data_IF_132602559864
#
_entry.id   IF_132602559864
#
_cell.length_a   1.000
_cell.length_b   1.000
_cell.length_c   1.000
_cell.angle_alpha   90.00
_cell.angle_beta   90.00
_cell.angle_gamma   90.00
#
_symmetry.space_group_name_H-M   'P 1'
#
loop_
_entity.id
_entity.type
_entity.pdbx_description
1 polymer ?
#
# COMPACT_ATOMS: atom_id res chain seq x y z
N UNK A 1 -25.51 20.05 54.68
CA UNK A 1 -26.24 20.20 53.34
C UNK A 1 -25.68 20.79 51.97
N UNK A 2 -25.23 19.78 51.66
CA UNK A 2 -25.83 19.02 50.52
C UNK A 2 -25.56 19.55 48.84
N UNK A 3 -25.01 19.91 47.77
CA UNK A 3 -25.19 20.33 46.72
C UNK A 3 -23.72 20.00 46.22
N UNK A 4 -24.10 18.29 45.77
CA UNK A 4 -23.13 17.56 44.66
C UNK A 4 -23.77 18.26 43.14
N UNK A 5 -22.70 17.47 42.23
CA UNK A 5 -22.65 17.50 40.57
C UNK A 5 -22.72 18.47 39.82
N UNK A 6 -21.99 18.33 39.10
CA UNK A 6 -22.14 18.88 37.66
C UNK A 6 -20.66 19.80 37.03
N UNK A 7 -19.62 19.14 37.29
CA UNK A 7 -18.24 20.17 36.74
C UNK A 7 -17.74 19.90 35.51
N UNK A 8 -18.07 18.41 34.97
CA UNK A 8 -17.03 18.21 33.53
C UNK A 8 -17.86 18.45 32.37
N UNK A 9 -19.01 18.99 31.97
CA UNK A 9 -19.77 19.35 30.99
C UNK A 9 -19.65 20.75 30.28
N UNK A 10 -18.72 21.20 31.04
CA UNK A 10 -18.16 22.87 30.62
C UNK A 10 -17.13 22.66 29.93
N UNK A 11 -15.95 21.83 29.69
CA UNK A 11 -14.71 22.00 29.72
C UNK A 11 -14.39 21.92 28.22
N UNK A 12 -15.41 21.17 26.81
CA UNK A 12 -15.45 20.68 26.27
C UNK A 12 -16.27 21.28 25.42
N UNK A 13 -17.17 21.86 25.29
CA UNK A 13 -18.05 22.14 24.37
C UNK A 13 -18.38 23.58 25.08
N UNK A 14 -18.48 24.20 23.57
CA UNK A 14 -18.47 25.69 23.05
C UNK A 14 -19.64 26.00 21.83
N UNK A 15 -19.51 27.46 21.78
CA UNK A 15 -20.28 27.98 20.88
C UNK A 15 -19.48 28.62 19.74
N UNK A 16 -19.55 28.25 18.55
CA UNK A 16 -19.24 29.52 17.67
C UNK A 16 -19.83 29.93 16.87
N UNK A 17 -19.14 31.62 16.59
CA UNK A 17 -19.93 32.65 15.88
C UNK A 17 -19.75 32.65 14.31
N UNK A 18 -19.19 31.86 13.67
CA UNK A 18 -18.89 31.44 12.45
C UNK A 18 -19.07 29.73 11.70
N UNK A 19 -18.93 29.66 10.90
CA UNK A 19 -18.73 28.34 10.58
C UNK A 19 -17.65 27.78 9.58
N UNK A 20 -16.67 26.64 10.83
CA UNK A 20 -15.61 26.15 9.97
C UNK A 20 -15.73 25.30 8.57
N UNK A 21 -15.12 24.93 8.16
CA UNK A 21 -14.77 23.89 7.34
C UNK A 21 -13.57 23.70 6.93
N UNK A 22 -13.06 22.54 7.02
CA UNK A 22 -11.57 21.73 6.95
C UNK A 22 -11.40 20.80 5.76
N UNK A 23 -11.25 21.04 4.60
CA UNK A 23 -10.95 20.44 3.46
C UNK A 23 -9.73 19.10 3.36
N UNK A 24 -10.01 18.19 3.74
CA UNK A 24 -8.73 17.71 3.71
C UNK A 24 -8.74 16.33 2.16
N UNK A 25 -7.58 16.70 1.77
CA UNK A 25 -6.96 16.18 0.54
C UNK A 25 -6.22 14.99 0.88
N UNK A 26 -6.06 13.48 0.99
CA UNK A 26 -4.85 13.49 0.39
C UNK A 26 -4.14 13.34 -1.17
N UNK A 27 -2.61 13.75 -1.00
CA UNK A 27 -1.86 13.52 -2.47
C UNK A 27 -0.80 12.65 -2.40
N UNK A 28 -1.29 12.33 -3.99
CA UNK A 28 -0.09 11.12 -4.64
C UNK A 28 1.29 11.71 -4.20
N UNK A 29 2.07 10.72 -3.89
CA UNK A 29 3.54 11.68 -3.93
C UNK A 29 3.97 10.93 -1.94
N UNK A 30 5.52 11.59 -2.41
CA UNK A 30 6.19 11.52 -0.88
C UNK A 30 7.00 12.85 -0.93
N UNK A 31 6.78 13.56 0.71
CA UNK A 31 7.11 14.78 0.93
C UNK A 31 7.82 14.25 2.37
N UNK A 32 9.42 14.46 2.19
CA UNK A 32 10.25 14.06 3.43
C UNK A 32 10.16 15.33 4.16
N UNK A 33 9.60 15.45 5.69
CA UNK A 33 9.69 16.30 6.70
C UNK A 33 11.22 16.72 6.53
N UNK A 34 12.07 17.59 6.16
CA UNK A 34 13.19 18.67 6.60
C UNK A 34 13.10 19.51 7.31
N UNK A 35 14.16 19.57 8.33
CA UNK A 35 13.85 19.81 10.02
C UNK A 35 13.19 21.52 9.50
N UNK A 36 12.17 21.56 9.98
CA UNK A 36 11.38 22.23 9.40
C UNK A 36 11.01 23.81 9.70
N UNK A 37 11.23 25.00 8.84
CA UNK A 37 11.07 26.22 9.72
C UNK A 37 9.82 26.53 10.20
N UNK A 38 8.71 25.98 9.62
CA UNK A 38 7.19 25.61 9.91
C UNK A 38 6.59 25.16 11.48
N UNK A 39 8.06 24.56 12.56
CA UNK A 39 7.72 24.33 13.80
C UNK A 39 6.45 22.90 13.77
N UNK A 40 6.48 22.54 14.93
CA UNK A 40 5.54 21.29 15.20
C UNK A 40 4.21 21.84 14.97
N UNK A 41 3.63 20.81 14.83
CA UNK A 41 1.84 20.72 14.65
C UNK A 41 1.11 21.34 15.92
N UNK A 42 1.86 20.77 17.12
CA UNK A 42 1.42 21.03 18.45
C UNK A 42 1.63 22.37 18.93
N UNK A 43 2.98 23.23 18.34
CA UNK A 43 2.35 24.67 18.39
C UNK A 43 1.92 25.64 16.99
N UNK A 44 0.87 25.08 16.44
CA UNK A 44 0.31 25.91 15.75
C UNK A 44 -0.96 25.90 15.96
N UNK A 45 -1.65 24.67 16.04
CA UNK A 45 -3.08 24.52 16.65
C UNK A 45 -3.24 24.61 18.13
N UNK A 46 -4.21 25.23 18.66
CA UNK A 46 -4.42 25.15 20.24
C UNK A 46 -5.16 23.30 20.14
N UNK A 47 -4.41 23.47 20.87
CA UNK A 47 -4.85 21.40 21.53
C UNK A 47 -5.23 21.32 23.19
N UNK A 48 -5.61 22.64 23.63
CA UNK A 48 -5.55 22.69 24.74
C UNK A 48 -4.73 21.69 25.54
N UNK A 49 -5.65 20.91 26.38
CA UNK A 49 -5.87 19.77 27.48
C UNK A 49 -5.33 18.72 26.88
N UNK A 50 -5.09 18.42 25.56
CA UNK A 50 -4.32 17.54 24.83
C UNK A 50 -2.69 17.34 24.35
N UNK A 51 -2.40 19.04 24.19
CA UNK A 51 -1.43 18.97 24.02
C UNK A 51 0.22 18.49 24.94
N UNK A 52 -0.29 17.96 26.18
CA UNK A 52 1.03 17.36 26.94
C UNK A 52 1.17 15.86 26.18
N UNK A 53 0.06 15.11 25.53
CA UNK A 53 -0.01 14.13 25.39
C UNK A 53 0.49 13.78 23.73
N UNK A 54 0.15 15.16 22.89
CA UNK A 54 0.85 15.16 21.41
C UNK A 54 1.97 15.52 21.59
N UNK A 55 2.40 16.52 22.50
CA UNK A 55 3.54 16.43 22.50
C UNK A 55 4.75 15.04 23.01
N UNK A 56 4.16 14.62 23.53
CA UNK A 56 4.69 13.31 24.07
C UNK A 56 4.75 12.31 22.88
N UNK A 57 4.42 12.48 22.00
CA UNK A 57 4.13 11.64 20.98
C UNK A 57 4.03 12.54 19.21
N UNK A 58 5.38 13.39 19.43
CA UNK A 58 5.55 14.05 18.17
C UNK A 58 6.36 13.35 17.29
N UNK A 59 7.08 12.79 17.48
CA UNK A 59 7.72 11.68 16.75
C UNK A 59 6.90 11.03 15.71
N UNK A 60 5.35 11.12 16.24
CA UNK A 60 4.62 9.60 15.12
C UNK A 60 3.62 10.60 14.42
N UNK A 61 3.49 12.31 14.99
CA UNK A 61 2.52 13.25 14.39
C UNK A 61 2.85 13.48 12.83
N UNK A 62 2.10 13.68 12.06
CA UNK A 62 2.01 14.72 10.73
C UNK A 62 2.60 15.84 10.96
N UNK A 63 3.92 16.34 10.42
CA UNK A 63 4.36 17.60 10.28
C UNK A 63 3.95 18.71 9.45
N UNK A 64 4.02 19.66 9.72
CA UNK A 64 4.22 20.84 8.72
C UNK A 64 4.65 20.79 8.02
N UNK A 65 4.87 20.99 6.45
CA UNK A 65 5.80 20.67 5.20
C UNK A 65 5.68 22.27 4.90
N UNK A 66 4.38 23.14 4.46
CA UNK A 66 4.02 23.89 3.95
C UNK A 66 3.13 24.68 4.95
N UNK A 67 3.01 25.74 5.31
CA UNK A 67 1.57 26.58 6.40
C UNK A 67 1.73 28.02 5.28
N UNK A 68 0.24 28.37 4.96
CA UNK A 68 0.23 29.65 4.44
C UNK A 68 -0.88 30.20 4.50
N UNK A 69 -1.20 31.21 4.76
CA UNK A 69 -2.18 31.95 5.23
C UNK A 69 -2.95 32.85 3.73
N UNK A 70 -4.02 32.36 3.69
CA UNK A 70 -4.99 32.89 2.64
C UNK A 70 -6.11 34.37 2.66
N UNK A 71 -5.79 35.24 1.69
CA UNK A 71 -6.32 36.32 1.81
C UNK A 71 -7.66 35.47 1.47
N UNK A 72 -8.81 36.05 1.82
CA UNK A 72 -10.12 35.36 1.43
C UNK A 72 -10.58 35.32 -0.12
N UNK A 73 -10.05 36.07 -0.70
CA UNK A 73 -10.48 36.34 -2.16
C UNK A 73 -9.51 36.01 -3.40
N UNK A 74 -8.49 35.22 -2.62
CA UNK A 74 -7.73 34.42 -3.13
C UNK A 74 -7.73 32.72 -3.43
N UNK A 75 -8.54 32.33 -2.12
CA UNK A 75 -9.10 30.85 -2.98
C UNK A 75 -10.26 31.06 -3.72
N UNK A 76 -10.64 30.82 -4.67
CA UNK A 76 -11.13 30.42 -5.70
C UNK A 76 -11.52 29.10 -5.63
N UNK A 77 -13.15 28.79 -5.10
CA UNK A 77 -13.76 27.74 -5.47
C UNK A 77 -14.05 27.39 -7.15
N UNK A 78 -14.58 26.04 -7.53
CA UNK A 78 -14.63 25.85 -9.03
C UNK A 78 -16.08 26.45 -9.54
N UNK A 79 -17.05 26.38 -8.80
CA UNK A 79 -18.45 27.02 -9.11
C UNK A 79 -18.79 28.01 -8.03
N UNK A 80 -17.50 29.06 -7.87
CA UNK A 80 -18.18 30.11 -7.39
C UNK A 80 -18.30 29.95 -5.71
N UNK A 81 -18.53 31.02 -4.67
CA UNK A 81 -18.57 30.86 -3.02
C UNK A 81 -20.22 30.40 -2.74
N UNK A 82 -21.12 30.08 -3.85
CA UNK A 82 -22.24 29.70 -3.99
C UNK A 82 -22.93 30.85 -2.33
N UNK A 83 -22.62 31.75 -2.71
CA UNK A 83 -22.83 33.20 -1.90
C UNK A 83 -22.53 32.90 -0.09
N UNK A 84 -21.87 32.21 -0.06
CA UNK A 84 -20.79 32.25 1.03
C UNK A 84 -19.84 33.32 1.53
N UNK A 85 -19.62 33.84 2.22
CA UNK A 85 -18.54 35.11 2.09
C UNK A 85 -17.39 34.33 3.58
N UNK A 86 -16.02 33.95 2.93
CA UNK A 86 -14.62 33.57 3.45
C UNK A 86 -14.30 34.91 3.88
N UNK A 87 -14.49 34.57 5.40
CA UNK A 87 -13.71 35.55 6.24
C UNK A 87 -11.78 35.41 6.74
N UNK A 88 -11.58 33.72 6.59
CA UNK A 88 -10.06 33.13 6.69
C UNK A 88 -10.33 32.29 5.98
N UNK A 89 -9.09 31.85 5.30
CA UNK A 89 -8.12 30.46 4.66
C UNK A 89 -7.08 30.48 5.54
N UNK A 90 -6.83 28.73 5.56
CA UNK A 90 -5.16 28.74 6.14
C UNK A 90 -5.07 27.71 5.38
N UNK A 91 -4.01 27.07 4.56
CA UNK A 91 -3.38 25.73 3.86
C UNK A 91 -2.43 25.24 4.35
N UNK A 92 -2.39 24.24 4.99
CA UNK A 92 -1.59 23.93 5.53
C UNK A 92 -0.96 22.48 4.98
N UNK A 93 0.08 22.38 4.18
CA UNK A 93 0.58 20.95 3.59
C UNK A 93 1.11 19.79 4.98
N UNK A 94 0.62 19.33 5.61
CA UNK A 94 0.92 17.84 5.95
C UNK A 94 2.06 16.79 5.63
N UNK A 95 3.12 16.18 5.95
CA UNK A 95 3.82 15.20 5.49
C UNK A 95 3.72 13.95 7.14
N UNK A 96 3.54 13.06 6.62
CA UNK A 96 3.99 12.22 7.98
C UNK A 96 5.11 12.27 8.15
N UNK A 97 5.58 10.87 8.92
CA UNK A 97 7.10 10.67 9.16
C UNK A 97 7.28 10.32 7.77
N UNK A 98 6.66 8.94 7.16
CA UNK A 98 7.08 8.17 6.17
C UNK A 98 6.72 9.19 4.83
N UNK A 99 6.49 10.02 4.76
CA UNK A 99 6.19 11.48 4.29
C UNK A 99 4.85 11.29 2.73
N UNK A 100 3.98 10.54 3.87
CA UNK A 100 2.38 10.65 3.04
C UNK A 100 2.00 12.11 3.02
N UNK A 101 1.55 12.86 1.88
CA UNK A 101 0.89 14.27 2.10
C UNK A 101 -0.35 14.21 1.94
N UNK A 102 -0.95 15.14 3.05
CA UNK A 102 -2.26 15.31 3.18
C UNK A 102 -2.38 17.03 3.39
N UNK A 103 -2.90 17.58 2.36
CA UNK A 103 -3.49 19.12 2.08
C UNK A 103 -4.32 19.59 2.77
N UNK A 104 -4.45 19.99 3.58
CA UNK A 104 -5.29 20.75 4.68
C UNK A 104 -5.69 22.00 4.27
N UNK A 105 -6.81 21.92 3.75
CA UNK A 105 -7.33 23.69 3.18
C UNK A 105 -8.75 24.16 5.06
N UNK A 106 -8.52 25.19 5.47
CA UNK A 106 -9.23 25.19 7.08
C UNK A 106 -9.62 26.84 6.66
N UNK A 107 -11.00 27.33 6.06
CA UNK A 107 -12.04 27.63 6.19
C UNK A 107 -12.69 28.77 6.82
N UNK A 108 -12.90 29.69 7.84
CA UNK A 108 -13.98 30.49 8.12
C UNK A 108 -14.75 31.10 7.15
N UNK A 109 -16.06 31.16 7.18
CA UNK A 109 -16.96 31.87 6.89
C UNK A 109 -17.49 33.29 7.45
N UNK A 110 -17.58 34.23 7.09
CA UNK A 110 -18.03 35.33 7.77
C UNK A 110 -19.36 35.51 8.43
N UNK A 111 -20.34 34.97 8.01
CA UNK A 111 -21.88 35.33 7.39
C UNK A 111 -22.48 34.29 7.95
N UNK A 112 -23.87 34.14 8.07
CA UNK A 112 -24.40 32.90 8.59
C UNK A 112 -24.42 32.27 7.18
N UNK A 113 -24.32 30.92 7.46
CA UNK A 113 -23.64 29.83 6.54
C UNK A 113 -24.87 29.05 6.14
N UNK A 114 -25.91 29.12 5.32
CA UNK A 114 -26.91 28.43 4.34
C UNK A 114 -26.48 26.95 4.39
N UNK A 115 -27.04 26.28 4.83
CA UNK A 115 -26.71 24.77 4.66
C UNK A 115 -26.94 24.11 3.53
N UNK A 116 -27.78 24.83 2.48
CA UNK A 116 -27.67 24.20 0.96
C UNK A 116 -26.67 25.02 0.36
N UNK A 117 -26.06 26.41 0.48
CA UNK A 117 -24.90 26.73 -0.33
C UNK A 117 -23.75 25.94 0.66
N UNK A 118 -23.65 25.56 1.61
CA UNK A 118 -22.34 25.00 2.30
C UNK A 118 -22.96 23.43 1.72
N UNK A 119 -23.45 23.03 1.64
CA UNK A 119 -23.63 21.73 0.82
C UNK A 119 -23.03 21.41 0.05
N UNK A 120 -23.60 22.78 -1.09
CA UNK A 120 -22.76 22.91 -2.53
C UNK A 120 -21.27 23.08 -2.97
N UNK A 121 -20.92 23.85 -1.67
CA UNK A 121 -19.39 24.24 -1.50
C UNK A 121 -18.57 23.28 -1.44
N UNK A 122 -19.36 22.05 -0.42
CA UNK A 122 -18.65 20.91 -0.03
C UNK A 122 -18.63 20.30 -0.99
N UNK A 123 -19.58 19.79 -1.78
CA UNK A 123 -19.88 19.14 -3.36
C UNK A 123 -18.43 19.78 -4.46
N UNK A 124 -18.52 20.74 -4.72
CA UNK A 124 -17.56 21.13 -5.80
C UNK A 124 -16.27 21.12 -5.30
N UNK A 125 -15.68 21.50 -4.05
CA UNK A 125 -14.60 21.40 -3.62
C UNK A 125 -14.05 19.43 -3.31
N UNK A 126 -14.96 19.15 -3.58
CA UNK A 126 -14.73 17.03 -3.31
C UNK A 126 -14.66 17.21 -4.50
N UNK A 127 -15.86 16.99 -5.30
CA UNK A 127 -15.92 16.49 -7.27
C UNK A 127 -15.18 17.29 -7.82
N UNK A 128 -14.92 18.51 -7.95
CA UNK A 128 -14.17 19.69 -8.62
C UNK A 128 -12.52 20.22 -7.61
N UNK A 129 -12.58 19.27 -7.31
CA UNK A 129 -11.32 19.77 -6.18
C UNK A 129 -9.81 19.81 -7.22
N UNK A 130 -9.51 19.86 -8.62
CA UNK A 130 -8.93 20.09 -9.69
C UNK A 130 -8.79 21.02 -9.85
N UNK A 131 -9.89 21.83 -9.93
CA UNK A 131 -10.37 23.20 -10.64
C UNK A 131 -10.16 24.33 -9.41
N UNK A 132 -10.18 24.17 -8.09
CA UNK A 132 -10.03 25.21 -6.97
C UNK A 132 -8.66 25.40 -7.26
N UNK A 133 -8.40 26.89 -7.40
CA UNK A 133 -7.44 28.05 -7.73
C UNK A 133 -7.41 28.80 -6.41
N UNK A 134 -6.00 29.05 -6.51
CA UNK A 134 -5.17 30.41 -5.59
C UNK A 134 -5.31 31.72 -6.77
N UNK A 135 -5.74 32.47 -6.84
CA UNK A 135 -5.96 33.47 -7.84
C UNK A 135 -6.36 32.92 -8.91
N UNK A 136 -5.20 33.37 -9.73
CA UNK A 136 -5.37 32.55 -10.78
C UNK A 136 -4.53 31.24 -11.36
N UNK A 137 -3.99 30.66 -10.49
CA UNK A 137 -3.63 29.92 -10.54
C UNK A 137 -4.08 28.67 -9.69
N UNK A 138 -3.92 27.09 -10.52
CA UNK A 138 -4.30 25.74 -9.45
C UNK A 138 -3.59 25.82 -8.14
N UNK A 139 -4.69 25.86 -7.40
CA UNK A 139 -3.75 25.28 -5.80
C UNK A 139 -2.57 24.49 -5.80
N UNK A 140 -2.74 23.73 -6.41
CA UNK A 140 -2.00 21.93 -6.14
C UNK A 140 -0.71 22.72 -7.02
N UNK A 141 -0.60 23.49 -8.29
CA UNK A 141 0.50 24.18 -8.70
C UNK A 141 0.91 25.36 -7.88
N UNK A 142 0.37 25.68 -7.46
CA UNK A 142 1.31 26.88 -5.94
C UNK A 142 1.89 25.73 -5.08
N UNK A 143 0.93 25.03 -4.46
CA UNK A 143 1.53 24.06 -3.63
C UNK A 143 3.20 23.34 -4.05
N UNK A 144 2.81 22.83 -5.17
CA UNK A 144 4.38 22.42 -5.88
C UNK A 144 5.34 23.10 -6.31
N UNK A 145 5.02 24.35 -6.39
CA UNK A 145 5.86 25.30 -6.87
C UNK A 145 6.75 25.32 -5.53
N UNK A 146 5.75 25.51 -4.34
CA UNK A 146 6.12 25.94 -3.01
C UNK A 146 7.26 25.18 -2.23
N UNK A 147 6.76 23.84 -2.59
CA UNK A 147 7.58 22.91 -1.75
C UNK A 147 8.74 22.29 -2.80
N UNK A 148 8.77 22.58 -3.97
CA UNK A 148 10.09 22.20 -5.31
C UNK A 148 10.51 21.07 -4.57
N UNK A 149 9.40 20.07 -5.13
CA UNK A 149 9.60 19.00 -4.83
C UNK A 149 10.18 17.93 -6.01
N UNK A 150 11.55 16.88 -5.84
CA UNK A 150 11.85 16.21 -7.37
C UNK A 150 10.49 15.86 -8.03
N UNK A 151 9.44 15.45 -7.35
CA UNK A 151 8.78 14.84 -8.24
C UNK A 151 6.87 15.36 -7.72
N UNK A 152 6.07 16.27 -8.22
CA UNK A 152 5.32 16.97 -8.23
C UNK A 152 4.20 15.81 -7.88
N UNK A 153 3.23 16.68 -6.44
CA UNK A 153 2.58 16.33 -5.95
C UNK A 153 1.12 15.74 -7.25
N UNK A 154 0.25 15.33 -6.85
CA UNK A 154 -0.88 14.86 -7.98
C UNK A 154 -2.45 14.36 -6.69
N UNK A 155 -3.58 15.04 -7.21
CA UNK A 155 -4.60 15.12 -6.31
C UNK A 155 -4.63 13.14 -6.56
N UNK A 156 -4.50 12.85 -5.11
CA UNK A 156 -5.40 11.46 -4.58
C UNK A 156 -6.42 11.24 -4.31
N UNK A 157 -6.94 9.92 -3.93
CA UNK A 157 -8.52 9.87 -4.68
C UNK A 157 -10.01 10.09 -3.06
N UNK A 158 -9.16 10.44 -2.06
CA UNK A 158 -9.37 10.58 -0.64
C UNK A 158 -9.89 11.76 -0.10
N UNK A 159 -10.41 12.36 -0.03
CA UNK A 159 -11.94 13.70 0.19
C UNK A 159 -12.16 13.58 1.60
N UNK A 160 -11.66 14.49 2.60
CA UNK A 160 -12.60 14.04 3.82
C UNK A 160 -12.95 15.56 4.19
N UNK A 161 -13.92 16.21 4.76
CA UNK A 161 -14.52 17.01 4.96
C UNK A 161 -14.71 17.41 6.55
N UNK A 162 -14.35 18.49 7.29
CA UNK A 162 -15.08 18.62 8.28
C UNK A 162 -15.50 19.90 8.57
N UNK A 163 -17.38 19.90 8.80
CA UNK A 163 -17.71 21.00 9.08
C UNK A 163 -18.05 21.20 10.73
N UNK A 164 -17.62 22.33 11.19
CA UNK A 164 -17.56 22.83 12.56
C UNK A 164 -18.78 24.35 12.63
N UNK A 165 -20.03 23.55 12.86
CA UNK A 165 -21.12 24.45 12.37
C UNK A 165 -20.80 25.91 13.32
N UNK A 166 -21.19 27.40 13.18
CA UNK A 166 -21.02 28.27 13.99
C UNK A 166 -22.53 29.08 13.75
N UNK A 167 -22.47 30.43 13.95
CA UNK A 167 -23.93 30.62 14.52
C UNK A 167 -25.70 30.82 14.54
N UNK A 168 -26.15 30.92 13.55
CA UNK A 168 -27.66 30.30 13.03
C UNK A 168 -27.19 28.78 12.71
N UNK A 169 -26.89 28.82 11.82
CA UNK A 169 -26.55 26.91 11.91
C UNK A 169 -26.13 25.74 12.93
N UNK A 170 -25.59 26.61 13.79
CA UNK A 170 -25.50 26.00 14.94
C UNK A 170 -26.54 25.92 16.14
N UNK A 171 -27.27 26.98 15.95
CA UNK A 171 -28.30 27.22 16.78
C UNK A 171 -29.72 25.90 15.96
N UNK A 172 -29.66 25.90 15.25
CA UNK A 172 -30.52 25.50 13.57
C UNK A 172 -30.85 23.70 14.64
N UNK A 173 -28.91 23.03 14.32
CA UNK A 173 -28.55 22.08 14.78
C UNK A 173 -28.94 21.44 16.16
N UNK A 174 -28.37 22.12 17.25
CA UNK A 174 -28.89 22.39 18.45
C UNK A 174 -30.09 22.41 19.42
N UNK A 175 -30.90 23.12 18.66
CA UNK A 175 -32.44 23.47 18.70
C UNK A 175 -33.35 22.33 19.48
N UNK A 176 -33.68 21.83 20.43
CA UNK A 176 -34.06 21.11 21.12
C UNK A 176 -35.59 21.09 21.08
N UNK A 177 -36.53 21.52 20.11
CA UNK A 177 -37.63 22.11 19.47
C UNK A 177 -38.31 21.36 18.90
N UNK A 178 -39.33 20.50 19.32
CA UNK A 178 -40.05 19.63 19.50
C UNK A 178 -40.72 19.62 17.74
N UNK A 179 -41.18 20.36 17.08
CA UNK A 179 -41.50 20.71 15.84
C UNK A 179 -40.47 20.81 14.80
N UNK A 180 -39.27 20.69 15.30
CA UNK A 180 -38.08 20.70 14.57
C UNK A 180 -37.26 19.18 14.23
N UNK A 181 -37.85 18.15 15.07
CA UNK A 181 -37.51 16.70 14.63
C UNK A 181 -37.32 15.94 13.44
N UNK A 182 -37.75 16.72 12.45
CA UNK A 182 -37.02 16.10 11.07
C UNK A 182 -36.35 17.13 10.36
N UNK A 183 -36.10 18.31 10.90
CA UNK A 183 -35.40 19.48 10.29
C UNK A 183 -34.04 18.77 10.36
N UNK A 184 -33.64 18.73 11.92
CA UNK A 184 -31.94 18.30 12.52
C UNK A 184 -31.52 17.20 11.38
N UNK A 185 -32.23 16.25 11.03
CA UNK A 185 -31.65 15.08 10.39
C UNK A 185 -31.64 15.85 8.92
N UNK A 186 -32.46 16.41 8.79
CA UNK A 186 -32.77 16.84 6.82
C UNK A 186 -31.22 17.48 6.82
N UNK A 187 -30.95 18.93 8.01
CA UNK A 187 -29.70 19.61 7.53
C UNK A 187 -28.46 18.89 7.29
N UNK A 188 -28.55 17.79 8.69
CA UNK A 188 -27.37 16.81 8.34
C UNK A 188 -27.15 15.97 7.47
N UNK A 189 -28.64 15.08 6.77
CA UNK A 189 -27.99 14.81 5.87
C UNK A 189 -27.36 16.13 4.28
N UNK A 190 -28.42 16.95 4.49
CA UNK A 190 -28.13 17.83 3.32
C UNK A 190 -26.45 17.56 3.37
N UNK A 191 -25.61 18.86 4.67
CA UNK A 191 -24.34 18.66 4.76
C UNK A 191 -23.57 17.58 4.64
N UNK A 192 -23.85 16.48 5.58
CA UNK A 192 -22.64 14.68 5.35
C UNK A 192 -22.67 14.04 3.97
N UNK A 193 -24.11 14.42 3.16
CA UNK A 193 -24.03 13.87 1.44
C UNK A 193 -24.15 15.13 0.50
N UNK A 194 -23.72 16.19 0.96
CA UNK A 194 -23.64 17.48 -0.05
C UNK A 194 -24.42 17.72 -1.03
N UNK A 195 -25.14 17.92 -0.32
CA UNK A 195 -26.79 18.27 -1.28
C UNK A 195 -27.41 16.92 -2.48
N UNK A 196 -26.54 16.03 -2.36
CA UNK A 196 -26.84 14.48 -3.37
C UNK A 196 -28.20 13.30 -2.65
N UNK A 197 -28.53 13.86 -1.76
CA UNK A 197 -29.44 12.64 -1.03
C UNK A 197 -30.92 13.75 -0.91
N UNK A 198 -31.80 12.56 -2.20
CA UNK A 198 -32.96 13.38 -2.24
C UNK A 198 -33.37 13.97 -1.24
N UNK A 199 -34.40 14.69 -1.00
CA UNK A 199 -35.15 14.99 0.30
C UNK A 199 -36.60 14.02 0.38
N UNK A 200 -36.14 12.97 0.31
CA UNK A 200 -37.33 12.06 0.53
C UNK A 200 -38.49 12.01 1.73
N UNK A 201 -39.58 12.65 1.13
CA UNK A 201 -40.80 13.12 1.51
C UNK A 201 -41.53 11.17 2.61
N UNK A 202 -40.80 10.76 3.30
CA UNK A 202 -41.08 9.75 3.75
C UNK A 202 -41.54 10.01 5.26
N UNK A 203 -42.55 9.63 6.04
CA UNK A 203 -42.90 9.93 7.12
C UNK A 203 -42.62 9.15 8.39
N UNK A 204 -41.52 8.33 7.91
CA UNK A 204 -40.30 7.32 8.68
C UNK A 204 -39.33 8.19 9.03
N UNK A 205 -39.04 9.03 10.37
CA UNK A 205 -38.28 9.62 10.87
C UNK A 205 -36.80 8.80 11.35
N UNK A 206 -37.02 7.44 11.20
CA UNK A 206 -36.11 6.46 11.48
C UNK A 206 -35.03 6.26 10.80
N UNK A 207 -35.35 6.43 9.52
CA UNK A 207 -34.86 5.87 8.55
C UNK A 207 -33.95 7.60 7.31
N UNK A 208 -34.35 8.39 7.67
CA UNK A 208 -33.93 9.87 7.43
C UNK A 208 -32.87 10.06 8.55
N UNK A 209 -32.36 9.33 9.66
CA UNK A 209 -31.26 9.93 10.69
C UNK A 209 -29.99 9.57 9.47
N UNK A 210 -29.10 10.65 9.79
CA UNK A 210 -28.02 10.34 9.37
C UNK A 210 -27.04 9.75 9.84
N UNK A 211 -26.34 9.01 8.81
CA UNK A 211 -25.04 7.55 9.49
C UNK A 211 -24.02 8.40 10.75
N UNK A 212 -24.30 7.45 11.88
CA UNK A 212 -23.03 7.80 13.27
C UNK A 212 -23.79 8.87 13.61
N UNK A 213 -25.03 9.19 13.63
CA UNK A 213 -25.55 10.47 14.94
C UNK A 213 -26.00 10.39 16.33
N UNK A 214 -24.47 10.93 17.06
CA UNK A 214 -24.35 11.08 18.52
C UNK A 214 -24.57 12.74 18.89
N UNK A 215 -25.76 12.52 19.54
CA UNK A 215 -26.53 13.77 20.02
C UNK A 215 -26.21 13.50 21.75
N UNK A 216 -25.37 14.61 22.34
CA UNK A 216 -24.84 14.48 23.91
C UNK A 216 -25.66 15.27 24.37
N UNK A 217 -26.58 16.31 23.89
CA UNK A 217 -27.65 17.17 24.38
C UNK A 217 -26.73 19.02 23.85
N UNK A 218 -25.54 18.92 24.51
CA UNK A 218 -24.97 20.40 23.93
C UNK A 218 -24.21 20.22 23.21
N UNK A 219 -23.76 19.01 22.44
CA UNK A 219 -22.69 18.79 21.50
C UNK A 219 -23.58 17.63 20.70
N UNK A 220 -23.02 17.60 19.20
CA UNK A 220 -23.74 16.76 18.30
C UNK A 220 -22.34 16.53 17.03
N UNK A 221 -22.73 15.04 16.82
CA UNK A 221 -21.43 14.64 15.97
C UNK A 221 -22.11 13.76 15.29
N UNK A 222 -22.23 14.13 13.57
CA UNK A 222 -22.84 13.27 12.52
C UNK A 222 -21.67 13.35 11.36
N UNK A 223 -21.62 12.22 11.23
CA UNK A 223 -20.83 11.47 9.75
C UNK A 223 -21.28 10.38 8.88
N UNK A 224 -20.43 10.84 7.37
CA UNK A 224 -20.36 9.76 6.19
C UNK A 224 -19.06 9.44 5.91
N UNK A 225 -18.73 9.11 4.80
CA UNK A 225 -17.94 8.65 4.54
C UNK A 225 -16.82 9.54 4.14
N UNK A 226 -17.23 10.58 3.69
CA UNK A 226 -16.65 11.83 3.12
C UNK A 226 -16.92 12.96 3.86
N UNK A 227 -17.98 13.44 4.77
CA UNK A 227 -17.98 14.52 5.81
C UNK A 227 -18.41 14.56 6.88
N UNK A 228 -17.73 14.81 8.11
CA UNK A 228 -18.21 14.73 9.41
C UNK A 228 -19.05 16.08 9.67
N UNK A 229 -19.94 16.30 10.47
CA UNK A 229 -20.26 17.80 11.16
C UNK A 229 -20.26 17.72 12.99
N UNK A 230 -19.84 18.44 12.66
CA UNK A 230 -19.19 18.34 14.98
C UNK A 230 -19.48 19.81 15.30
N UNK A 231 -20.81 19.58 15.80
CA UNK A 231 -21.41 20.73 16.30
C UNK A 231 -21.46 20.92 18.30
N UNK A 232 -20.97 22.32 18.60
CA UNK A 232 -21.06 22.59 20.05
C UNK A 232 -19.54 22.17 20.49
N UNK A 233 -18.78 21.70 20.31
CA UNK A 233 -17.09 21.68 20.49
C UNK A 233 -16.79 22.41 20.78
N UNK A 234 -15.64 22.94 21.50
CA UNK A 234 -14.66 23.39 21.94
C UNK A 234 -13.49 23.53 20.98
N UNK A 235 -13.10 25.11 20.44
CA UNK A 235 -11.82 24.53 19.72
C UNK A 235 -10.79 23.87 19.56
N UNK A 236 -10.52 23.71 20.64
CA UNK A 236 -8.96 22.36 20.90
C UNK A 236 -9.77 20.80 20.87
N UNK A 237 -10.70 20.59 21.02
CA UNK A 237 -11.80 19.37 20.41
C UNK A 237 -12.04 19.27 19.38
N UNK A 238 -12.43 20.57 18.11
CA UNK A 238 -12.23 20.64 16.99
C UNK A 238 -10.71 20.41 15.96
N UNK A 239 -9.91 20.57 16.95
CA UNK A 239 -8.31 20.45 16.27
C UNK A 239 -8.15 19.22 16.52
N UNK A 240 -8.12 18.72 17.51
CA UNK A 240 -8.30 16.90 17.46
C UNK A 240 -8.98 16.15 16.75
N UNK A 241 -10.34 16.61 16.55
CA UNK A 241 -10.86 15.90 15.58
C UNK A 241 -10.42 15.34 14.00
N UNK A 242 -9.97 17.07 13.70
CA UNK A 242 -9.16 17.38 12.30
C UNK A 242 -7.77 16.34 12.31
N UNK A 243 -6.81 16.72 13.82
CA UNK A 243 -5.60 15.82 13.70
C UNK A 243 -6.34 14.41 13.07
N UNK A 244 -7.21 13.64 14.04
CA UNK A 244 -7.68 12.09 13.88
C UNK A 244 -8.39 11.89 12.36
N UNK A 245 -8.88 12.82 11.65
CA UNK A 245 -9.46 13.09 10.23
C UNK A 245 -8.28 12.67 9.82
N UNK A 246 -7.17 13.58 9.78
CA UNK A 246 -5.72 13.83 8.95
C UNK A 246 -5.31 12.09 9.35
N UNK A 247 -5.05 11.52 10.34
CA UNK A 247 -4.37 10.26 10.59
C UNK A 247 -5.52 9.09 9.75
N UNK A 248 -6.50 9.16 9.34
CA UNK A 248 -7.39 8.52 8.58
C UNK A 248 -7.62 8.53 6.98
N UNK A 249 -7.48 9.73 6.57
CA UNK A 249 -7.32 10.32 5.25
C UNK A 249 -5.60 9.52 4.62
N UNK A 250 -5.26 9.65 5.68
CA UNK A 250 -4.15 9.43 5.41
C UNK A 250 -3.31 7.64 5.25
N UNK A 251 -4.02 7.25 6.13
CA UNK A 251 -4.29 5.56 5.82
C UNK A 251 -4.81 5.18 5.15
N UNK A 252 -5.87 5.83 4.60
CA UNK A 252 -6.87 5.40 3.52
C UNK A 252 -5.79 5.42 2.28
N UNK A 253 -5.20 6.80 2.16
CA UNK A 253 -4.23 6.93 1.16
C UNK A 253 -3.26 5.82 0.88
N UNK A 254 -2.76 5.48 1.68
CA UNK A 254 -1.53 4.85 1.73
C UNK A 254 -2.35 3.43 1.23
N UNK A 255 -3.29 2.62 2.20
CA UNK A 255 -4.25 1.60 1.51
C UNK A 255 -4.79 1.19 0.64
N UNK A 256 -4.55 2.82 -0.01
CA UNK A 256 -5.01 2.46 -2.00
C UNK A 256 -4.02 2.49 -2.40
N UNK A 257 -2.82 2.99 -2.26
CA UNK A 257 -1.77 2.74 -3.52
C UNK A 257 -1.13 1.40 -3.40
N UNK A 258 -0.86 1.33 -1.30
CA UNK A 258 -0.50 -0.35 -1.70
C UNK A 258 -1.23 -1.40 -2.62
N UNK A 259 -2.72 -1.13 -2.66
CA UNK A 259 -3.60 -2.27 -3.30
C UNK A 259 -3.56 -1.77 -4.51
N UNK A 260 -3.08 -0.50 -5.24
CA UNK A 260 -2.97 -0.35 -6.44
C UNK A 260 -1.36 -0.87 -7.47
N UNK A 261 -0.84 -0.72 -6.27
CA UNK A 261 0.32 -1.35 -6.65
C UNK A 261 0.58 -2.68 -6.32
N UNK A 262 0.19 -3.49 -5.56
CA UNK A 262 0.07 -4.90 -5.15
C UNK A 262 -0.61 -5.21 -6.70
N UNK A 263 -1.91 -4.89 -7.37
CA UNK A 263 -2.50 -5.29 -8.65
C UNK A 263 -1.71 -5.10 -9.59
N UNK A 264 -0.77 -3.81 -9.70
CA UNK A 264 0.11 -3.45 -10.63
C UNK A 264 1.41 -4.52 -10.46
N UNK A 265 1.83 -4.90 -9.79
CA UNK A 265 2.93 -6.21 -9.71
C UNK A 265 2.47 -7.39 -10.05
N UNK A 266 1.05 -7.86 -9.41
CA UNK A 266 0.67 -9.14 -10.01
C UNK A 266 1.17 -9.02 -11.51
N UNK A 267 0.35 -8.12 -11.95
CA UNK A 267 0.15 -7.77 -13.73
C UNK A 267 0.94 -7.93 -14.62
N UNK A 268 2.65 -7.40 -13.94
CA UNK A 268 3.82 -7.00 -13.82
C UNK A 268 4.34 -9.02 -14.22
N UNK A 269 3.82 -9.75 -13.12
CA UNK A 269 4.45 -10.44 -12.94
C UNK A 269 3.81 -11.86 -14.05
N UNK A 270 2.76 -11.50 -14.57
CA UNK A 270 1.71 -12.50 -15.39
C UNK A 270 2.05 -12.14 -16.77
N UNK A 271 2.20 -10.75 -17.15
CA UNK A 271 2.80 -10.58 -18.24
C UNK A 271 4.26 -10.43 -18.51
N UNK A 272 5.44 -11.28 -17.61
CA UNK A 272 6.22 -11.15 -17.76
C UNK A 272 6.64 -12.81 -18.56
N UNK A 273 7.09 -12.60 -19.74
CA UNK A 273 7.45 -13.66 -20.50
C UNK A 273 8.34 -14.89 -19.96
N UNK A 274 8.01 -15.75 -19.80
CA UNK A 274 8.71 -17.52 -19.46
C UNK A 274 10.27 -16.95 -20.55
N UNK A 275 10.83 -15.77 -19.99
CA UNK A 275 12.34 -15.49 -20.63
C UNK A 275 12.93 -16.66 -20.45
N UNK A 276 14.30 -17.03 -21.20
CA UNK A 276 14.98 -18.16 -21.59
C UNK A 276 16.35 -17.66 -20.48
N UNK A 277 16.18 -17.02 -19.62
CA UNK A 277 17.38 -16.24 -19.35
C UNK A 277 17.26 -16.44 -17.82
N UNK A 278 17.77 -17.40 -16.96
CA UNK A 278 17.70 -18.03 -15.81
C UNK A 278 17.89 -16.34 -14.62
N UNK A 279 18.80 -15.15 -15.44
CA UNK A 279 19.55 -14.53 -14.82
C UNK A 279 17.94 -12.93 -14.65
N UNK A 280 17.22 -12.79 -15.86
CA UNK A 280 16.42 -12.08 -15.99
C UNK A 280 15.00 -12.62 -15.33
N UNK A 281 14.98 -13.54 -14.81
CA UNK A 281 13.70 -14.16 -14.12
C UNK A 281 14.00 -13.88 -12.39
N UNK A 282 15.30 -14.45 -12.02
CA UNK A 282 16.05 -13.89 -10.75
C UNK A 282 16.07 -12.26 -10.63
N UNK A 283 16.44 -11.18 -11.91
CA UNK A 283 16.32 -10.06 -11.29
C UNK A 283 14.58 -9.47 -10.74
N UNK A 284 13.06 -10.06 -11.92
CA UNK A 284 11.84 -9.65 -11.72
C UNK A 284 11.68 -10.60 -9.88
N UNK A 285 12.06 -11.30 -9.72
CA UNK A 285 12.11 -12.25 -8.67
C UNK A 285 12.58 -10.99 -7.42
N UNK A 286 13.55 -10.55 -7.77
CA UNK A 286 14.56 -9.85 -6.66
C UNK A 286 13.56 -8.08 -6.54
N UNK A 287 13.56 -7.92 -8.27
CA UNK A 287 11.98 -6.26 -8.19
C UNK A 287 10.86 -6.93 -7.36
N UNK A 288 10.06 -7.73 -7.28
CA UNK A 288 8.96 -8.20 -7.00
C UNK A 288 9.01 -7.80 -5.61
N UNK A 289 9.68 -9.47 -4.63
CA UNK A 289 9.99 -9.41 -3.36
C UNK A 289 10.41 -7.77 -2.80
N UNK A 290 11.07 -7.03 -3.34
CA UNK A 290 11.05 -5.70 -2.70
C UNK A 290 10.31 -5.04 -2.88
N UNK A 291 9.47 -5.00 -3.66
CA UNK A 291 7.98 -4.86 -3.98
C UNK A 291 6.83 -4.85 -2.76
N UNK A 292 7.23 -6.42 -2.41
CA UNK A 292 6.25 -6.99 -1.47
C UNK A 292 6.06 -6.39 -0.17
N UNK A 293 7.78 -6.21 -0.15
CA UNK A 293 8.71 -5.72 1.08
C UNK A 293 8.23 -4.22 1.90
N UNK A 294 7.95 -3.57 0.49
CA UNK A 294 7.84 -1.96 0.67
C UNK A 294 5.89 -1.86 0.96
N UNK A 295 5.23 -3.00 0.20
CA UNK A 295 4.04 -2.98 0.50
C UNK A 295 3.79 -3.83 2.22
N UNK A 296 4.21 -4.01 2.42
CA UNK A 296 4.11 -4.89 3.80
C UNK A 296 4.46 -3.42 4.89
N UNK A 297 5.27 -3.36 4.57
CA UNK A 297 6.01 -2.50 5.33
C UNK A 297 5.00 -0.87 5.22
N UNK A 298 4.26 -0.49 4.53
CA UNK A 298 3.48 0.71 4.17
C UNK A 298 1.92 0.17 4.81
N UNK A 299 1.62 -0.97 4.55
CA UNK A 299 0.62 -1.58 5.88
C UNK A 299 0.65 -1.63 7.59
N UNK A 300 2.04 -2.24 7.71
CA UNK A 300 2.05 -2.15 9.12
C UNK A 300 2.47 -0.72 9.62
N UNK A 301 3.87 -0.02 9.19
CA UNK A 301 3.52 1.40 9.67
C UNK A 301 2.82 2.88 8.88
N UNK A 302 2.41 2.46 7.74
CA UNK A 302 1.54 3.74 7.10
C UNK A 302 -0.04 3.49 7.65
N UNK A 303 -0.57 2.30 7.51
CA UNK A 303 -1.77 2.13 8.18
C UNK A 303 -1.90 1.60 9.15
N UNK A 304 -1.81 1.09 10.13
CA UNK A 304 -1.70 0.09 11.71
C UNK A 304 -0.87 1.50 12.69
N UNK A 305 -0.01 1.86 11.92
CA UNK A 305 0.46 2.75 12.90
C UNK A 305 -1.02 4.31 13.28
N UNK A 306 -1.16 5.02 11.90
CA UNK A 306 -2.36 5.94 12.09
C UNK A 306 -3.66 5.50 12.38
N UNK A 307 -4.69 4.28 12.04
CA UNK A 307 -5.17 3.58 12.38
C UNK A 307 -5.89 3.16 14.16
N UNK A 308 -4.64 2.40 14.87
CA UNK A 308 -4.59 2.11 15.91
C UNK A 308 -3.58 3.41 16.94
N UNK A 309 -2.92 4.37 16.21
CA UNK A 309 -2.34 5.09 17.28
C UNK A 309 -3.02 6.27 17.98
N UNK A 310 -3.93 6.10 18.65
CA UNK A 310 -4.69 7.12 19.44
C UNK A 310 -3.49 7.66 20.72
N UNK A 311 -3.25 8.71 20.08
CA UNK A 311 -1.89 9.55 20.68
C UNK A 311 -2.64 10.43 22.26
N UNK A 312 -3.87 10.59 21.99
CA UNK A 312 -4.67 11.04 23.01
C UNK A 312 -5.93 9.99 23.65
N UNK A 313 -5.46 9.43 24.95
CA UNK A 313 -6.25 8.82 25.07
C UNK A 313 -7.48 9.02 26.06
N UNK A 314 -8.42 10.06 24.84
CA UNK A 314 -9.76 10.52 25.38
C UNK A 314 -10.69 9.66 24.70
N UNK A 315 -11.96 9.38 25.35
CA UNK A 315 -13.00 8.44 24.43
C UNK A 315 -13.62 8.95 23.73
N UNK A 316 -14.14 10.29 23.33
CA UNK A 316 -14.61 10.79 22.31
C UNK A 316 -13.75 11.23 20.96
N UNK A 317 -12.30 11.23 21.24
CA UNK A 317 -11.60 10.76 19.94
C UNK A 317 -11.45 9.70 19.75
N UNK A 318 -11.24 9.29 20.42
CA UNK A 318 -11.77 7.36 20.46
C UNK A 318 -12.77 6.66 19.66
N UNK A 319 -14.03 7.54 20.21
CA UNK A 319 -15.13 6.91 19.45
C UNK A 319 -15.39 7.28 17.97
N UNK A 320 -14.88 8.64 18.02
CA UNK A 320 -15.05 8.93 16.64
C UNK A 320 -14.19 8.36 15.69
N UNK A 321 -12.58 7.82 16.08
CA UNK A 321 -11.71 7.38 14.94
C UNK A 321 -12.28 5.96 15.04
N UNK A 322 -12.45 5.44 16.06
CA UNK A 322 -13.08 3.65 15.64
C UNK A 322 -14.87 3.90 14.96
N UNK A 323 -15.55 4.88 14.91
CA UNK A 323 -16.79 5.70 13.89
C UNK A 323 -16.50 5.82 12.47
N UNK A 324 -15.60 6.21 12.53
CA UNK A 324 -15.06 7.44 11.05
C UNK A 324 -14.25 5.65 10.74
N UNK A 325 -13.46 4.99 11.30
CA UNK A 325 -12.98 3.75 10.48
C UNK A 325 -13.35 2.68 10.04
N UNK A 326 -14.18 2.63 10.83
CA UNK A 326 -15.66 1.54 10.54
C UNK A 326 -16.06 2.34 9.18
N UNK A 327 -16.75 3.33 9.29
CA UNK A 327 -17.38 4.32 8.19
C UNK A 327 -16.71 4.24 6.75
N UNK A 328 -15.22 4.52 6.74
CA UNK A 328 -14.45 4.30 5.90
C UNK A 328 -14.46 3.23 5.16
N UNK A 329 -14.62 1.55 5.95
CA UNK A 329 -14.23 0.80 5.61
C UNK A 329 -12.73 -0.01 6.15
N UNK A 330 -11.71 0.74 6.39
CA UNK A 330 -10.33 1.14 6.36
C UNK A 330 -9.86 -0.57 6.57
N UNK A 331 -10.44 -1.61 7.90
CA UNK A 331 -10.35 -2.60 8.70
C UNK A 331 -10.84 -3.83 7.27
N UNK A 332 -11.63 -3.53 6.71
CA UNK A 332 -12.40 -4.80 5.47
C UNK A 332 -11.14 -4.36 4.31
N UNK A 333 -11.06 -2.98 3.92
CA UNK A 333 -9.54 -2.74 2.71
C UNK A 333 -8.35 -3.08 3.19
N UNK A 334 -7.74 -2.99 4.68
CA UNK A 334 -6.74 -3.28 5.26
C UNK A 334 -6.41 -5.27 4.81
N UNK A 335 -7.64 -5.65 5.28
CA UNK A 335 -7.53 -7.16 4.97
C UNK A 335 -7.50 -7.54 3.74
N UNK A 336 -8.51 -7.02 2.81
CA UNK A 336 -8.38 -7.47 1.74
C UNK A 336 -7.22 -7.03 1.29
N UNK A 337 -6.36 -5.82 1.29
CA UNK A 337 -5.16 -5.90 0.69
C UNK A 337 -3.87 -6.51 1.03
N UNK A 338 -3.79 -6.74 2.67
CA UNK A 338 -3.05 -8.09 3.05
C UNK A 338 -3.16 -9.50 2.33
N UNK A 339 -4.32 -9.53 2.27
CA UNK A 339 -4.52 -11.17 1.30
C UNK A 339 -3.89 -10.96 -0.03
N UNK A 340 -4.02 -10.25 -0.62
CA UNK A 340 -3.16 -9.79 -2.06
C UNK A 340 -2.23 -9.78 -1.61
N UNK A 341 -1.33 -8.74 -0.74
CA UNK A 341 0.01 -9.00 -0.89
C UNK A 341 0.56 -10.84 -0.06
N UNK A 342 0.05 -10.98 0.25
CA UNK A 342 0.46 -12.72 0.55
C UNK A 342 0.04 -13.77 -0.52
N UNK A 343 -1.38 -13.80 -1.63
CA UNK A 343 -0.91 -14.26 -2.03
C UNK A 343 -0.19 -13.99 -3.55
N UNK A 344 0.58 -12.71 -3.55
CA UNK A 344 1.71 -12.51 -4.29
C UNK A 344 2.92 -12.69 -3.99
N UNK A 345 3.11 -12.91 -2.92
CA UNK A 345 4.32 -14.04 -2.26
C UNK A 345 4.35 -15.25 -2.05
N UNK A 346 3.28 -15.86 -2.25
CA UNK A 346 2.99 -17.29 -2.65
C UNK A 346 3.43 -17.16 -4.19
N UNK A 347 3.24 -16.53 -4.84
CA UNK A 347 3.33 -16.60 -6.43
C UNK A 347 4.78 -15.77 -7.02
N UNK A 348 5.15 -15.25 -5.63
CA UNK A 348 6.58 -15.47 -6.38
C UNK A 348 7.86 -16.62 -5.93
N UNK A 349 7.49 -16.81 -4.74
CA UNK A 349 7.70 -18.10 -3.72
C UNK A 349 7.69 -19.27 -4.61
N UNK A 350 6.71 -19.30 -5.32
CA UNK A 350 6.22 -20.54 -6.12
C UNK A 350 7.29 -20.56 -7.17
N UNK A 351 7.73 -19.18 -7.94
CA UNK A 351 8.29 -19.04 -9.00
C UNK A 351 9.57 -18.93 -8.89
N UNK A 352 10.12 -18.33 -7.79
CA UNK A 352 11.42 -19.06 -7.20
C UNK A 352 11.59 -20.26 -7.00
N UNK A 353 10.73 -21.00 -6.50
CA UNK A 353 10.76 -22.59 -6.38
C UNK A 353 11.20 -23.58 -7.50
N UNK A 354 10.71 -22.93 -8.42
CA UNK A 354 10.60 -23.72 -9.70
C UNK A 354 11.86 -23.11 -10.97
N UNK A 355 12.18 -21.49 -10.72
CA UNK A 355 13.53 -21.32 -10.89
C UNK A 355 14.64 -22.27 -10.19
N UNK A 356 14.71 -22.24 -9.26
CA UNK A 356 15.98 -23.27 -8.38
C UNK A 356 16.03 -24.54 -8.94
N UNK A 357 15.13 -25.55 -8.98
CA UNK A 357 14.56 -26.66 -9.54
C UNK A 357 14.96 -26.98 -11.10
N UNK A 358 14.78 -26.00 -11.67
CA UNK A 358 15.54 -25.61 -13.37
C UNK A 358 16.87 -25.59 -13.18
N UNK A 359 17.18 -24.76 -12.30
CA UNK A 359 18.54 -24.59 -12.29
C UNK A 359 19.49 -25.66 -11.60
N UNK A 360 18.99 -26.29 -10.98
CA UNK A 360 19.41 -27.63 -10.24
C UNK A 360 19.39 -28.64 -11.60
N UNK A 361 18.07 -29.09 -11.85
CA UNK A 361 18.70 -29.95 -13.43
C UNK A 361 19.38 -29.77 -14.59
N UNK A 362 19.97 -28.25 -14.67
CA UNK A 362 21.02 -27.89 -15.62
C UNK A 362 21.86 -27.96 -15.00
N UNK A 363 22.25 -27.91 -13.79
CA UNK A 363 23.64 -27.88 -12.89
C UNK A 363 23.89 -29.38 -12.85
N UNK A 364 22.43 -30.49 -12.62
CA UNK A 364 22.69 -31.98 -12.97
C UNK A 364 23.20 -32.72 -14.24
N UNK A 365 22.63 -32.39 -14.87
CA UNK A 365 23.07 -32.77 -16.14
C UNK A 365 24.34 -31.84 -16.67
N UNK A 366 24.68 -30.96 -16.52
CA UNK A 366 25.96 -29.94 -16.42
C UNK A 366 26.94 -30.99 -15.80
N UNK A 367 27.07 -31.75 -14.74
CA UNK A 367 28.05 -32.62 -13.89
C UNK A 367 27.88 -33.77 -14.48
N UNK A 368 26.65 -34.34 -15.10
CA UNK A 368 26.69 -35.62 -15.33
C UNK A 368 27.47 -35.73 -16.45
N UNK A 369 27.51 -34.65 -17.60
CA UNK A 369 28.47 -34.98 -19.09
C UNK A 369 29.84 -34.19 -18.45
N UNK A 370 29.96 -33.67 -17.65
CA UNK A 370 31.13 -33.11 -17.28
C UNK A 370 32.42 -34.34 -16.64
N UNK A 371 31.19 -35.23 -15.48
CA UNK A 371 31.64 -36.21 -14.71
C UNK A 371 32.10 -38.02 -15.94
N UNK A 372 31.22 -37.37 -16.77
CA UNK A 372 31.44 -38.76 -17.97
C UNK A 372 32.67 -38.20 -18.87
N UNK A 373 32.86 -37.02 -18.71
CA UNK A 373 33.92 -36.22 -19.81
C UNK A 373 35.02 -37.00 -19.13
N UNK A 374 35.24 -36.24 -18.06
CA UNK A 374 36.58 -36.82 -17.12
C UNK A 374 37.14 -38.25 -16.85
N UNK A 375 35.61 -38.82 -16.78
CA UNK A 375 35.87 -40.23 -16.91
C UNK A 375 36.32 -40.59 -18.21
N UNK A 376 36.09 -40.52 -19.28
CA UNK A 376 36.44 -41.18 -20.37
C UNK A 376 37.79 -40.12 -20.16
N UNK A 377 38.10 -39.45 -20.34
CA UNK A 377 39.57 -38.47 -20.29
C UNK A 377 40.38 -39.89 -19.54
N UNK A 378 40.09 -40.10 -18.40
CA UNK A 378 41.11 -41.30 -17.28
C UNK A 378 40.82 -42.33 -17.93
N UNK A 379 39.88 -42.77 -18.50
CA UNK A 379 40.34 -44.64 -19.21
C UNK A 379 41.10 -43.80 -20.13
N UNK A 380 41.33 -43.07 -21.09
CA UNK A 380 42.27 -43.00 -22.19
C UNK A 380 43.76 -42.68 -21.97
N UNK A 381 44.09 -42.18 -20.39
CA UNK A 381 45.23 -41.54 -20.08
C UNK A 381 45.90 -42.30 -19.95
N UNK A 382 45.35 -43.26 -18.58
CA UNK A 382 46.05 -44.72 -17.74
C UNK A 382 47.25 -45.82 -18.43
N UNK A 383 46.33 -45.78 -19.43
CA UNK A 383 47.02 -47.51 -20.30
C UNK A 383 48.69 -46.26 -20.66
N UNK A 384 48.06 -45.34 -21.22
CA UNK A 384 49.55 -44.83 -21.95
C UNK A 384 50.57 -44.70 -20.95
N UNK A 385 50.54 -44.09 -19.62
CA UNK A 385 51.08 -44.21 -18.62
C UNK A 385 51.51 -45.34 -17.92
N UNK A 386 50.82 -46.30 -17.82
CA UNK A 386 51.33 -47.93 -17.42
C UNK A 386 52.16 -48.28 -17.88
N UNK A 387 52.29 -48.09 -19.41
CA UNK A 387 53.16 -48.53 -20.74
C UNK A 387 54.29 -48.01 -20.41
N UNK A 388 54.25 -46.62 -20.18
CA UNK A 388 55.55 -46.23 -20.05
C UNK A 388 56.31 -46.16 -18.82
N UNK A 389 55.32 -46.44 -17.33
CA UNK A 389 56.01 -46.92 -16.79
C UNK A 389 56.86 -48.52 -16.41
N UNK A 390 56.10 -49.02 -17.11
CA UNK A 390 56.42 -50.86 -17.39
C UNK A 390 57.76 -50.41 -18.22
N UNK A 391 58.07 -49.84 -19.10
CA UNK A 391 59.11 -49.19 -20.28
C UNK A 391 60.13 -48.83 -19.54
N UNK A 392 59.93 -47.44 -18.46
CA UNK A 392 60.76 -46.92 -17.85
C UNK A 392 61.15 -47.71 -16.48
N UNK A 393 60.84 -48.53 -15.61
CA UNK A 393 60.92 -49.58 -14.49
C UNK A 393 62.09 -50.64 -14.90
N UNK A 394 61.40 -51.45 -16.14
CA UNK A 394 61.82 -52.55 -16.28
C UNK A 394 62.93 -52.44 -17.41
N UNK A 395 63.58 -51.26 -17.19
CA UNK A 395 64.77 -50.72 -18.29
C UNK A 395 65.75 -51.82 -18.83
N UNK A 396 66.23 -53.01 -17.62
CA UNK A 396 66.94 -53.59 -17.80
C UNK A 396 66.82 -55.26 -18.72
N UNK A 397 65.37 -55.36 -18.77
CA UNK A 397 64.60 -56.41 -19.35
C UNK A 397 64.42 -55.89 -21.02
N UNK A 398 65.02 -54.59 -21.07
CA UNK A 398 64.09 -53.99 -22.46
C UNK A 398 64.67 -54.01 -23.76
N UNK A 399 65.19 -55.20 -24.36
CA UNK A 399 66.57 -55.69 -25.49
C UNK A 399 66.34 -54.20 -26.12
N UNK A 400 67.98 -54.35 -25.92
CA UNK A 400 68.46 -52.80 -26.57
C UNK A 400 68.33 -52.64 -28.45
N UNK A 401 68.37 -54.10 -29.01
CA UNK A 401 68.44 -54.37 -30.42
C UNK A 401 67.17 -54.48 -31.04
N UNK A 402 66.03 -53.99 -30.22
CA UNK A 402 64.52 -54.29 -30.88
C UNK A 402 63.72 -53.02 -30.53
N UNK A 403 63.15 -52.77 -31.51
CA UNK A 403 61.97 -51.65 -31.48
C UNK A 403 60.54 -52.17 -30.16
N UNK A 404 59.77 -51.01 -29.41
CA UNK A 404 59.57 -50.93 -28.51
C UNK A 404 57.61 -51.14 -29.31
N UNK A 405 58.07 -51.70 -30.41
CA UNK A 405 56.37 -51.89 -31.04
C UNK A 405 56.54 -53.14 -31.71
N UNK A 406 57.93 -54.15 -31.17
CA UNK A 406 57.55 -55.48 -31.63
C UNK A 406 56.35 -56.69 -30.98
N UNK A 407 55.38 -56.53 -31.18
CA UNK A 407 53.72 -56.96 -31.06
C UNK A 407 54.21 -58.88 -30.60
N UNK A 408 54.95 -59.39 -31.06
CA UNK A 408 55.29 -60.99 -30.14
C UNK A 408 55.82 -60.94 -29.12
N UNK A 409 56.95 -60.03 -28.76
CA UNK A 409 57.21 -60.34 -27.54
C UNK A 409 57.13 -58.95 -26.10
N UNK A 410 56.33 -58.44 -26.67
CA UNK A 410 55.67 -57.27 -25.55
C UNK A 410 54.03 -57.28 -25.38
N UNK A 411 53.61 -58.24 -26.50
CA UNK A 411 52.15 -58.19 -26.80
C UNK A 411 51.43 -58.72 -25.82
N UNK A 412 51.90 -59.51 -24.68
CA UNK A 412 51.34 -59.71 -23.50
C UNK A 412 50.82 -58.43 -22.73
N UNK A 413 52.43 -57.56 -22.61
CA UNK A 413 52.29 -56.38 -21.72
C UNK A 413 51.25 -55.31 -22.49
N UNK A 414 51.18 -55.16 -23.50
CA UNK A 414 50.03 -54.47 -24.41
C UNK A 414 49.03 -54.87 -23.44
N UNK A 415 48.45 -55.98 -23.99
CA UNK A 415 46.93 -56.59 -23.64
C UNK A 415 46.59 -56.23 -22.35
N UNK A 416 47.78 -56.99 -21.51
CA UNK A 416 47.26 -56.21 -19.86
C UNK A 416 47.20 -54.97 -19.50
N UNK A 417 48.00 -53.93 -20.36
CA UNK A 417 47.95 -52.55 -19.65
C UNK A 417 46.30 -51.98 -20.34
N UNK A 418 45.72 -52.62 -21.96
CA UNK A 418 44.41 -52.09 -22.35
C UNK A 418 43.54 -53.30 -22.01
N UNK A 419 43.43 -54.29 -21.83
CA UNK A 419 42.40 -55.11 -21.32
C UNK A 419 41.24 -54.50 -20.36
N UNK A 420 41.82 -54.24 -19.01
CA UNK A 420 40.73 -53.54 -18.29
C UNK A 420 40.18 -52.36 -18.76
N UNK A 421 40.80 -51.58 -19.53
CA UNK A 421 40.13 -50.38 -20.11
C UNK A 421 39.19 -50.72 -21.22
N UNK A 422 39.38 -51.52 -22.07
CA UNK A 422 38.73 -52.17 -23.14
C UNK A 422 37.59 -52.58 -22.25
N UNK A 423 37.23 -53.35 -21.18
CA UNK A 423 36.16 -54.11 -21.15
C UNK A 423 35.36 -52.90 -19.75
N UNK A 424 36.04 -52.18 -19.19
CA UNK A 424 35.17 -50.90 -18.85
C UNK A 424 34.48 -49.91 -19.84
N UNK A 425 35.38 -49.54 -20.67
CA UNK A 425 34.60 -49.43 -22.27
C UNK A 425 33.37 -49.98 -22.84
N UNK A 426 33.75 -51.20 -23.04
CA UNK A 426 32.68 -52.38 -23.52
C UNK A 426 31.24 -51.94 -22.09
N UNK A 427 31.44 -52.24 -20.76
CA UNK A 427 30.36 -52.08 -19.83
C UNK A 427 29.88 -51.29 -20.11
N UNK A 428 30.37 -50.05 -20.19
CA UNK A 428 29.97 -48.36 -20.48
C UNK A 428 29.01 -48.35 -21.34
N UNK A 429 29.63 -48.65 -22.55
CA UNK A 429 29.08 -48.37 -23.61
C UNK A 429 27.51 -49.40 -23.49
N UNK A 430 27.60 -50.37 -23.09
CA UNK A 430 26.38 -51.52 -22.82
C UNK A 430 25.39 -50.49 -22.00
N UNK A 431 25.62 -50.22 -21.08
CA UNK A 431 24.62 -49.69 -20.07
C UNK A 431 24.31 -48.34 -20.80
N UNK A 432 25.01 -47.40 -21.49
CA UNK A 432 24.68 -46.20 -22.47
C UNK A 432 23.39 -46.55 -23.22
N UNK A 433 23.70 -47.63 -24.25
CA UNK A 433 23.13 -48.02 -25.11
C UNK A 433 21.51 -48.89 -24.86
N UNK A 434 21.57 -49.50 -23.20
CA UNK A 434 20.30 -50.31 -22.72
C UNK A 434 19.43 -48.62 -21.96
N UNK A 435 20.36 -47.76 -21.57
CA UNK A 435 19.35 -46.73 -20.73
C UNK A 435 18.84 -46.20 -22.04
N UNK A 436 19.49 -45.15 -23.56
CA UNK A 436 18.76 -44.91 -24.57
C UNK A 436 17.84 -45.59 -25.15
N UNK A 437 18.03 -46.94 -25.16
CA UNK A 437 17.06 -47.80 -25.61
C UNK A 437 15.65 -47.26 -24.91
N UNK A 438 15.63 -47.57 -23.26
CA UNK A 438 14.50 -47.23 -22.93
C UNK A 438 13.77 -45.93 -22.70
N UNK A 439 14.90 -44.57 -22.89
CA UNK A 439 13.76 -43.74 -22.86
C UNK A 439 13.40 -43.28 -24.41
N UNK A 440 13.43 -43.94 -25.49
CA UNK A 440 12.96 -43.98 -27.16
C UNK A 440 11.51 -44.74 -26.65
N UNK A 441 11.17 -45.32 -25.95
CA UNK A 441 10.10 -45.72 -25.68
C UNK A 441 8.79 -44.91 -25.09
N UNK A 442 9.09 -43.50 -25.14
CA UNK A 442 8.11 -42.76 -23.96
C UNK A 442 7.85 -41.56 -24.95
N UNK A 443 8.48 -41.55 -26.08
CA UNK A 443 7.81 -40.56 -27.47
C UNK A 443 7.25 -41.30 -28.41
N UNK A 444 6.15 -41.66 -28.14
CA UNK A 444 4.83 -41.80 -29.12
C UNK A 444 4.27 -40.58 -29.43
N UNK A 445 4.09 -39.84 -30.41
CA UNK A 445 3.37 -38.76 -30.71
C UNK A 445 1.97 -38.87 -29.98
N UNK A 446 1.39 -38.32 -29.00
CA UNK A 446 0.06 -38.15 -28.24
C UNK A 446 -0.53 -37.55 -29.22
N UNK A 447 -1.82 -37.65 -30.15
CA UNK A 447 -2.76 -37.34 -31.08
C UNK A 447 -3.31 -36.43 -30.60
N UNK A 448 -3.73 -35.68 -31.56
CA UNK A 448 -4.27 -34.23 -30.99
C UNK A 448 -5.43 -34.34 -30.12
N UNK A 449 -5.77 -34.24 -29.04
CA UNK A 449 -7.25 -34.05 -28.58
C UNK A 449 -7.22 -32.67 -27.53
N UNK A 450 -7.87 -31.88 -27.82
CA UNK A 450 -8.09 -30.48 -26.65
C UNK A 450 -8.20 -31.56 -25.07
N UNK A 451 -7.46 -30.66 -24.17
CA UNK A 451 -7.51 -31.04 -22.85
C UNK A 451 -9.11 -30.78 -22.46
N UNK A 452 -9.87 -31.62 -21.64
CA UNK A 452 -10.53 -31.37 -21.01
C UNK A 452 -10.81 -30.05 -19.97
N UNK A 453 -11.82 -28.98 -21.06
CA UNK A 453 -12.00 -27.66 -19.80
C UNK A 453 -12.83 -28.67 -18.33
N UNK A 454 -11.86 -27.76 -17.60
CA UNK A 454 -12.33 -27.84 -15.95
C UNK A 454 -13.98 -27.52 -15.72
N UNK A 455 -14.64 -28.70 -15.56
CA UNK A 455 -16.28 -28.05 -15.19
C UNK A 455 -15.83 -26.81 -14.04
N UNK A 456 -17.46 -26.28 -14.12
CA UNK A 456 -17.61 -24.97 -13.55
C UNK A 456 -17.93 -25.58 -12.39
N UNK A 457 -17.70 -25.11 -11.04
CA UNK A 457 -17.79 -25.61 -9.49
C UNK A 457 -19.12 -24.49 -9.33
N UNK A 458 -20.57 -25.42 -8.92
CA UNK A 458 -21.50 -24.89 -8.39
C UNK A 458 -21.06 -24.15 -7.25
N UNK A 459 -22.30 -23.11 -7.13
CA UNK A 459 -21.63 -22.84 -5.97
C UNK A 459 -22.58 -22.98 -4.92
N UNK A 460 -21.81 -23.47 -3.70
CA UNK A 460 -22.15 -24.10 -2.46
C UNK A 460 -22.86 -22.68 -1.73
N UNK A 461 -24.46 -22.48 -2.18
CA UNK A 461 -25.02 -21.73 -1.44
C UNK A 461 -25.91 -21.88 0.21
N UNK A 462 -26.14 -21.27 1.19
CA UNK A 462 -27.66 -21.66 2.05
C UNK A 462 -26.80 -22.16 3.02
#
# INVERSE_FOLDING_TARGET
MAGTSSGTTVLDSATRELTRAVLLFSLDGRARPRGTASGVLVDRLDFGRFEPHLRSSEAVLPVPILTVHLAPDELRPPDGDHGLALAAAELLVLATPRGDVTLVVDCGFAADTAPDALAAWLADTCFDRRRIRLGDRSLLDVVNERLALPTPLTYGQNVHQLVFPGGRLLRDLLSADLADATRRPALLNDIVYRGRLPAHRTSDAEDTLPPNLRNQGVTLSAHGRGVSVQAGWAPHVENGLILVAVGMVSALAVLQRTRLAAFETMRANERAPMTDSPYEVRSLISRLSAGVNELQLDLAFGVEAYVDSLLIPEMLMEAFQSSLRDTLGIRDSLENSARMVERLTSVISARSAALDAELAERDDRRDRTVSGLVAAATLIALPPTLLLTYFGVNGTNVHADRSILDLDTYGTAYALAWLPFVVLGVIGYVLLRRVSRRSGSLLSPSDGRPAPVPAPRSPSGS
#
